data_IF_854234285602
#
_entry.id   IF_854234285602
#
_cell.length_a   1.000
_cell.length_b   1.000
_cell.length_c   1.000
_cell.angle_alpha   90.00
_cell.angle_beta   90.00
_cell.angle_gamma   90.00
#
_symmetry.space_group_name_H-M   'P 1'
#
loop_
_entity.id
_entity.type
_entity.pdbx_description
1 polymer ?
#
# COMPACT_ATOMS: atom_id res chain seq x y z
N UNK A 1 -9.86 -55.60 36.15
CA UNK A 1 -8.83 -55.44 36.09
C UNK A 1 -8.32 -53.63 35.67
N UNK A 2 -7.59 -53.23 37.03
CA UNK A 2 -7.16 -52.01 36.49
C UNK A 2 -5.67 -52.25 36.26
N UNK A 3 -5.17 -51.27 35.31
CA UNK A 3 -3.50 -51.17 35.20
C UNK A 3 -3.55 -50.01 35.05
N UNK A 4 -2.58 -49.00 36.44
CA UNK A 4 -1.95 -47.81 36.16
C UNK A 4 -0.75 -47.57 35.70
N UNK A 5 -0.42 -46.69 34.77
CA UNK A 5 0.59 -46.54 34.58
C UNK A 5 1.56 -45.53 35.07
N UNK A 6 2.72 -46.27 36.32
CA UNK A 6 3.60 -45.97 36.83
C UNK A 6 4.12 -44.44 36.32
N UNK A 7 4.38 -43.68 37.00
CA UNK A 7 5.26 -42.08 36.62
C UNK A 7 6.82 -42.50 37.47
N UNK A 8 8.05 -42.81 36.27
CA UNK A 8 8.98 -42.53 36.86
C UNK A 8 9.92 -41.29 37.43
N UNK A 9 10.45 -41.88 38.32
CA UNK A 9 11.15 -40.57 39.46
C UNK A 9 11.74 -39.90 39.09
N UNK A 10 12.12 -38.82 39.34
CA UNK A 10 13.31 -37.72 39.84
C UNK A 10 14.24 -37.93 39.22
N UNK A 11 14.60 -36.79 38.21
CA UNK A 11 15.82 -35.75 38.33
C UNK A 11 16.42 -34.70 39.53
N UNK A 12 16.81 -35.18 40.04
CA UNK A 12 17.40 -33.94 41.25
C UNK A 12 19.09 -33.47 40.47
N UNK A 13 19.06 -32.38 40.71
CA UNK A 13 20.33 -31.73 40.48
C UNK A 13 21.28 -32.04 41.74
N UNK A 14 22.25 -32.11 41.23
CA UNK A 14 23.91 -32.58 41.99
C UNK A 14 25.16 -30.81 42.22
N UNK A 15 24.80 -30.57 43.21
CA UNK A 15 25.79 -29.76 43.98
C UNK A 15 26.73 -29.91 43.75
N UNK A 16 27.97 -29.33 43.03
CA UNK A 16 29.16 -29.32 42.79
C UNK A 16 29.48 -28.97 44.45
N UNK A 17 30.87 -29.65 44.90
CA UNK A 17 31.23 -29.46 46.23
C UNK A 17 32.55 -28.69 46.00
N UNK A 18 32.74 -27.59 46.81
CA UNK A 18 33.67 -26.82 46.69
C UNK A 18 35.36 -27.43 46.73
N UNK A 19 36.18 -27.04 46.01
CA UNK A 19 37.40 -26.95 46.20
C UNK A 19 38.33 -26.61 45.13
N UNK A 20 39.20 -25.28 45.59
CA UNK A 20 39.89 -24.37 45.00
C UNK A 20 40.22 -23.38 45.14
N UNK A 21 40.84 -22.59 45.91
CA UNK A 21 41.03 -20.97 45.01
C UNK A 21 42.55 -21.01 44.37
N UNK A 22 42.45 -20.57 43.12
CA UNK A 22 42.89 -20.00 42.18
C UNK A 22 42.91 -18.72 41.62
N UNK A 23 43.87 -17.94 42.18
CA UNK A 23 43.68 -16.70 41.71
C UNK A 23 43.85 -16.06 40.12
N UNK A 24 43.63 -14.92 40.30
CA UNK A 24 43.56 -13.93 38.96
C UNK A 24 43.45 -14.64 37.63
N UNK A 25 42.21 -14.64 36.80
CA UNK A 25 41.86 -14.55 36.09
C UNK A 25 40.72 -13.31 35.72
N UNK A 26 40.70 -12.28 35.12
CA UNK A 26 39.72 -11.41 35.07
C UNK A 26 39.03 -11.46 33.63
N UNK A 27 37.41 -12.36 34.22
CA UNK A 27 36.60 -12.95 33.43
C UNK A 27 36.56 -11.45 31.90
N UNK A 28 36.65 -11.73 31.06
CA UNK A 28 36.66 -10.55 29.63
C UNK A 28 34.98 -10.55 29.89
N UNK A 29 34.28 -9.64 30.41
CA UNK A 29 33.31 -8.63 30.44
C UNK A 29 33.06 -8.23 28.87
N UNK A 30 32.20 -9.37 27.95
CA UNK A 30 31.06 -8.99 27.05
C UNK A 30 29.95 -8.20 27.34
N UNK A 31 30.60 -6.90 27.87
CA UNK A 31 29.67 -5.49 27.27
C UNK A 31 30.51 -5.23 25.93
N UNK A 32 30.10 -5.45 25.07
CA UNK A 32 30.67 -4.49 23.66
C UNK A 32 29.58 -3.33 23.86
N UNK A 33 30.28 -2.58 24.74
CA UNK A 33 29.80 -1.41 24.03
C UNK A 33 29.98 -1.40 21.94
N UNK A 34 29.19 -1.77 21.52
CA UNK A 34 29.00 -1.45 20.11
C UNK A 34 28.07 -0.15 20.08
N UNK A 35 28.64 0.73 19.46
CA UNK A 35 27.72 1.79 19.55
C UNK A 35 26.62 1.54 18.95
N UNK A 36 25.42 1.32 19.87
CA UNK A 36 23.98 1.11 18.62
C UNK A 36 24.03 2.39 17.59
N UNK A 37 24.49 2.00 16.52
CA UNK A 37 24.00 2.96 15.41
C UNK A 37 22.29 3.73 15.56
N UNK A 38 22.18 4.37 16.36
CA UNK A 38 21.20 4.80 16.26
C UNK A 38 21.32 5.53 15.02
N UNK A 39 20.83 4.96 13.45
CA UNK A 39 20.90 6.08 13.02
C UNK A 39 19.12 6.79 12.74
N UNK A 40 20.04 8.34 13.14
CA UNK A 40 19.29 9.22 13.19
C UNK A 40 18.75 9.54 11.70
N UNK A 41 17.15 9.33 11.74
CA UNK A 41 16.83 9.68 10.39
C UNK A 41 17.67 11.20 10.30
N UNK A 42 18.07 11.60 9.46
CA UNK A 42 18.67 12.70 8.48
C UNK A 42 17.36 13.27 8.46
N UNK A 43 16.84 14.18 9.60
CA UNK A 43 15.83 14.94 9.46
C UNK A 43 16.40 15.97 8.29
N UNK A 44 15.51 15.92 7.36
CA UNK A 44 15.36 16.66 6.03
C UNK A 44 14.58 17.90 7.19
N UNK A 45 15.11 19.52 6.98
CA UNK A 45 14.44 20.12 7.90
C UNK A 45 13.08 20.36 7.26
N UNK A 46 12.09 20.82 8.35
CA UNK A 46 10.57 20.63 7.89
C UNK A 46 10.31 21.46 6.64
N UNK A 47 11.24 22.90 6.40
CA UNK A 47 10.55 23.92 5.92
C UNK A 47 11.47 23.67 4.42
N UNK A 48 12.33 22.20 4.16
CA UNK A 48 12.71 22.04 2.70
C UNK A 48 11.47 21.40 1.72
N UNK A 49 10.11 21.09 2.49
CA UNK A 49 9.36 20.16 1.79
C UNK A 49 7.71 21.02 2.24
N UNK A 50 6.71 21.39 0.82
CA UNK A 50 5.57 21.85 0.87
C UNK A 50 4.65 21.22 1.97
N UNK A 51 4.68 19.35 2.15
CA UNK A 51 3.81 18.68 2.75
C UNK A 51 4.91 18.11 3.70
N UNK A 52 6.08 19.09 3.98
CA UNK A 52 6.43 18.79 5.43
C UNK A 52 7.38 17.62 5.05
N UNK A 53 7.90 16.24 5.96
CA UNK A 53 8.40 15.49 6.90
C UNK A 53 7.38 14.31 7.99
N UNK A 54 7.57 13.26 7.29
CA UNK A 54 6.64 12.49 7.63
C UNK A 54 7.02 12.29 9.36
N UNK A 55 5.91 12.52 10.21
CA UNK A 55 6.44 12.01 11.91
C UNK A 55 6.13 10.88 12.78
N UNK A 56 5.45 10.29 12.05
CA UNK A 56 4.30 9.19 11.93
C UNK A 56 2.84 8.44 11.19
N UNK A 57 2.56 7.60 11.29
CA UNK A 57 1.38 7.24 10.63
C UNK A 57 0.30 6.95 12.00
N UNK A 58 -1.36 7.09 11.49
CA UNK A 58 -1.94 6.86 12.91
C UNK A 58 -3.39 5.99 12.21
N UNK A 59 -3.56 5.03 13.14
CA UNK A 59 -4.68 3.75 12.42
C UNK A 59 -3.95 3.15 11.50
N UNK A 60 -3.06 3.13 11.02
CA UNK A 60 -2.45 2.61 9.83
C UNK A 60 -3.01 3.06 8.59
N UNK A 61 -3.74 4.56 8.53
CA UNK A 61 -4.44 5.26 8.07
C UNK A 61 -3.79 6.02 6.99
N UNK A 62 -3.14 6.76 8.30
CA UNK A 62 -3.31 8.19 7.97
C UNK A 62 -1.91 9.10 8.24
N UNK A 63 -0.88 9.83 7.28
CA UNK A 63 0.21 10.18 7.64
C UNK A 63 -0.07 11.38 8.35
N UNK A 64 1.36 11.66 9.51
CA UNK A 64 1.12 12.66 10.24
C UNK A 64 2.68 13.36 9.70
N UNK A 65 2.50 14.98 8.72
CA UNK A 65 4.16 15.55 8.57
C UNK A 65 4.04 16.69 9.19
N UNK A 66 5.15 17.12 9.47
CA UNK A 66 4.84 18.20 9.79
C UNK A 66 5.97 19.22 9.22
N UNK A 67 5.52 20.68 8.77
CA UNK A 67 5.11 21.22 7.72
C UNK A 67 5.95 22.22 8.73
N UNK A 68 6.94 23.44 7.64
CA UNK A 68 7.09 25.14 8.45
C UNK A 68 5.75 25.83 9.23
N UNK A 69 4.91 25.33 8.60
CA UNK A 69 3.58 26.36 9.16
C UNK A 69 2.46 25.97 9.67
N UNK A 70 2.18 24.33 9.96
CA UNK A 70 1.64 23.26 10.40
C UNK A 70 1.66 21.70 10.65
N UNK A 71 0.98 21.24 10.65
CA UNK A 71 0.59 19.82 10.08
C UNK A 71 0.30 19.44 8.46
N UNK A 72 0.30 18.30 8.20
CA UNK A 72 -0.08 17.84 7.04
C UNK A 72 -0.82 17.07 7.45
N UNK A 73 -1.74 16.33 7.55
CA UNK A 73 -2.17 14.30 7.74
C UNK A 73 -2.60 14.59 6.07
N UNK A 74 -2.50 13.04 6.28
CA UNK A 74 -2.96 12.59 4.27
C UNK A 74 -3.52 11.10 4.80
N UNK A 75 -4.43 10.99 4.08
CA UNK A 75 -4.93 9.80 3.66
C UNK A 75 -4.45 9.08 2.73
N UNK A 76 -3.53 7.90 3.16
CA UNK A 76 -2.44 7.09 2.42
C UNK A 76 -3.37 6.27 1.18
N UNK A 77 -4.61 5.51 1.85
CA UNK A 77 -5.10 4.61 0.47
C UNK A 77 -5.67 6.12 -0.60
N UNK A 78 -6.57 6.93 -0.17
CA UNK A 78 -7.06 8.24 -1.46
C UNK A 78 -5.77 8.56 -1.88
N UNK A 79 -4.70 8.80 -1.11
CA UNK A 79 -3.38 9.90 -1.98
C UNK A 79 -2.78 8.65 -2.95
N UNK A 80 -2.88 7.16 -2.22
CA UNK A 80 -1.82 6.09 -3.33
C UNK A 80 -2.89 5.54 -4.69
N UNK A 81 -3.97 5.66 -4.22
CA UNK A 81 -5.10 5.76 -5.21
C UNK A 81 -4.93 6.31 -6.92
N UNK A 82 -4.28 7.93 -5.80
CA UNK A 82 -4.98 8.74 -6.78
C UNK A 82 -3.64 9.01 -7.58
N UNK A 83 -2.53 8.58 -6.93
CA UNK A 83 -1.02 8.48 -7.46
C UNK A 83 -0.92 7.74 -8.59
N UNK A 84 -1.57 6.03 -8.32
CA UNK A 84 -1.29 5.46 -9.34
C UNK A 84 -2.84 5.30 -10.21
N UNK A 85 -3.40 6.00 -10.34
CA UNK A 85 -4.57 6.64 -11.83
C UNK A 85 -3.46 7.79 -12.14
N UNK A 86 -2.70 8.86 -11.80
CA UNK A 86 -1.80 9.59 -12.94
C UNK A 86 -1.20 8.90 -13.09
N UNK A 87 -0.23 8.04 -12.77
CA UNK A 87 0.71 7.66 -13.15
C UNK A 87 0.36 6.74 -14.73
N UNK A 88 -1.28 5.64 -14.65
CA UNK A 88 -1.57 5.50 -15.56
C UNK A 88 -2.11 6.13 -16.75
N UNK A 89 -2.87 7.52 -16.32
CA UNK A 89 -3.40 8.64 -17.47
C UNK A 89 -1.77 8.90 -18.11
N UNK A 90 -1.04 9.51 -17.52
CA UNK A 90 0.68 9.69 -17.94
C UNK A 90 1.32 8.61 -18.86
N UNK A 91 0.88 7.35 -18.59
CA UNK A 91 1.48 5.91 -19.41
C UNK A 91 0.85 6.19 -20.62
N UNK A 92 -0.45 5.80 -20.52
CA UNK A 92 -1.82 5.94 -21.65
C UNK A 92 -1.58 6.96 -22.72
N UNK A 93 -1.29 8.22 -22.28
CA UNK A 93 -0.57 9.36 -23.39
C UNK A 93 0.41 9.52 -23.65
N UNK A 94 1.71 8.06 -23.47
CA UNK A 94 2.91 7.87 -23.62
C UNK A 94 2.55 7.03 -24.58
N UNK A 95 1.88 6.22 -25.02
CA UNK A 95 1.18 4.89 -25.41
C UNK A 95 0.67 3.75 -25.06
N UNK A 96 0.79 2.96 -23.81
CA UNK A 96 0.24 2.28 -23.18
C UNK A 96 0.89 1.72 -21.76
N UNK A 97 0.27 1.03 -20.60
CA UNK A 97 0.31 1.03 -19.67
C UNK A 97 1.30 -0.43 -19.87
N UNK A 98 2.29 -0.25 -19.50
CA UNK A 98 3.30 -1.93 -18.98
C UNK A 98 1.83 -3.50 -18.07
N UNK A 99 2.10 -4.27 -19.02
CA UNK A 99 1.42 -5.15 -18.51
C UNK A 99 2.04 -6.12 -17.49
N UNK A 100 2.51 -6.53 -16.14
CA UNK A 100 2.62 -7.84 -15.68
C UNK A 100 2.09 -8.82 -15.84
N UNK A 101 2.92 -9.74 -16.69
CA UNK A 101 1.92 -11.51 -16.79
C UNK A 101 1.84 -11.93 -15.54
N UNK A 102 0.82 -12.53 -15.11
CA UNK A 102 0.61 -13.39 -14.09
C UNK A 102 1.26 -14.55 -14.12
N UNK A 103 1.97 -15.33 -13.19
CA UNK A 103 2.29 -16.45 -13.45
C UNK A 103 1.69 -17.91 -13.82
N UNK A 104 0.63 -17.11 -13.02
CA UNK A 104 -0.40 -18.62 -13.27
C UNK A 104 -1.90 -17.68 -13.99
N UNK A 105 -1.95 -17.89 -14.84
CA UNK A 105 -3.18 -17.19 -15.27
C UNK A 105 -4.40 -17.26 -14.82
N UNK A 106 -5.41 -16.52 -14.02
CA UNK A 106 -6.56 -16.59 -13.74
C UNK A 106 -7.79 -16.70 -14.58
N UNK A 107 -8.30 -17.53 -14.02
CA UNK A 107 -9.77 -17.87 -14.59
C UNK A 107 -10.81 -17.08 -13.70
N UNK A 108 -11.65 -16.26 -14.35
CA UNK A 108 -12.87 -15.41 -13.55
C UNK A 108 -14.13 -15.74 -14.52
N UNK A 109 -15.07 -16.59 -13.37
CA UNK A 109 -16.18 -17.40 -14.11
C UNK A 109 -17.39 -15.55 -13.74
N UNK A 110 -17.91 -14.82 -14.48
CA UNK A 110 -19.07 -14.27 -14.67
C UNK A 110 -20.18 -14.42 -15.78
N UNK A 111 -20.93 -14.51 -15.01
CA UNK A 111 -22.57 -13.65 -16.23
C UNK A 111 -22.05 -13.72 -17.56
N UNK A 112 -22.92 -14.02 -18.64
CA UNK A 112 -22.25 -14.25 -19.90
C UNK A 112 -22.13 -12.68 -20.73
N UNK A 113 -23.60 -11.99 -20.15
CA UNK A 113 -23.33 -10.66 -20.83
C UNK A 113 -22.61 -9.61 -19.67
N UNK A 114 -21.85 -9.82 -18.95
CA UNK A 114 -20.68 -9.39 -18.42
C UNK A 114 -19.28 -9.63 -18.90
N UNK A 115 -19.29 -10.79 -19.50
CA UNK A 115 -18.05 -11.19 -20.51
C UNK A 115 -17.82 -10.78 -21.85
N UNK A 116 -18.96 -10.58 -22.26
CA UNK A 116 -19.43 -10.20 -23.55
C UNK A 116 -18.92 -8.44 -23.36
N UNK A 117 -19.13 -7.69 -22.26
CA UNK A 117 -19.11 -6.29 -22.46
C UNK A 117 -17.58 -6.16 -22.20
N UNK A 118 -16.88 -6.73 -21.21
CA UNK A 118 -15.36 -7.10 -21.31
C UNK A 118 -14.53 -7.33 -22.35
N UNK A 119 -15.76 -8.47 -22.99
CA UNK A 119 -14.76 -9.24 -24.63
C UNK A 119 -14.72 -7.91 -25.68
N UNK A 120 -15.70 -6.76 -25.90
CA UNK A 120 -15.71 -6.11 -26.39
C UNK A 120 -14.88 -4.74 -26.05
N UNK A 121 -14.62 -4.98 -24.97
CA UNK A 121 -13.19 -3.72 -24.51
C UNK A 121 -11.96 -4.19 -24.48
N UNK A 122 -11.43 -5.30 -24.78
CA UNK A 122 -10.12 -5.92 -24.56
C UNK A 122 -9.47 -5.32 -25.05
N UNK A 123 -9.20 -4.67 -26.53
CA UNK A 123 -8.41 -3.72 -27.19
C UNK A 123 -8.16 -2.51 -26.10
N UNK A 124 -9.03 -1.79 -25.47
CA UNK A 124 -9.02 -0.92 -24.96
C UNK A 124 -8.25 -0.96 -23.04
N UNK A 125 -9.00 -2.17 -22.16
CA UNK A 125 -8.44 -2.78 -21.73
C UNK A 125 -6.65 -3.30 -21.53
N UNK A 126 -6.21 -3.58 -22.90
CA UNK A 126 -5.08 -4.31 -23.27
C UNK A 126 -3.97 -2.84 -22.96
N UNK A 127 -4.76 -1.40 -23.82
CA UNK A 127 -3.97 -0.16 -23.53
C UNK A 127 -3.83 0.15 -22.44
N UNK A 128 -4.49 -0.18 -21.07
CA UNK A 128 -4.06 0.14 -19.77
C UNK A 128 -3.51 -1.18 -18.84
N UNK A 129 -2.78 -2.14 -19.70
CA UNK A 129 -2.14 -3.09 -19.00
C UNK A 129 -3.12 -4.12 -18.91
N UNK A 130 -4.21 -4.77 -19.01
CA UNK A 130 -4.91 -5.37 -18.63
C UNK A 130 -5.08 -6.35 -19.75
N UNK A 131 -4.32 -7.87 -19.51
CA UNK A 131 -4.87 -8.63 -20.87
C UNK A 131 -6.11 -9.80 -20.42
N UNK A 132 -6.74 -9.78 -20.78
CA UNK A 132 -7.69 -10.86 -21.19
C UNK A 132 -8.15 -11.30 -22.49
N UNK A 133 -8.31 -12.94 -22.12
CA UNK A 133 -9.28 -13.91 -22.91
C UNK A 133 -10.26 -14.20 -22.89
N UNK A 134 -11.14 -14.18 -23.57
CA UNK A 134 -12.63 -15.02 -23.71
C UNK A 134 -12.36 -16.40 -23.32
N UNK A 135 -12.87 -17.38 -22.05
CA UNK A 135 -12.67 -18.53 -22.02
C UNK A 135 -13.82 -19.14 -21.29
N UNK A 136 -14.81 -19.63 -22.90
CA UNK A 136 -16.40 -20.10 -22.47
C UNK A 136 -17.19 -18.87 -22.53
N UNK A 137 -18.11 -19.16 -23.02
CA UNK A 137 -19.61 -18.50 -22.52
C UNK A 137 -20.08 -17.59 -21.46
N UNK A 138 -19.29 -18.29 -19.80
CA UNK A 138 -19.66 -17.58 -18.28
C UNK A 138 -18.22 -17.36 -18.14
N UNK A 139 -17.04 -17.28 -18.75
CA UNK A 139 -15.74 -17.22 -18.01
C UNK A 139 -14.99 -16.20 -18.71
N UNK A 140 -13.71 -15.32 -18.18
CA UNK A 140 -12.60 -15.22 -18.82
C UNK A 140 -11.18 -15.34 -18.40
N UNK A 141 -10.29 -15.30 -19.03
CA UNK A 141 -8.93 -15.95 -18.64
C UNK A 141 -7.83 -14.21 -18.45
N UNK A 142 -7.65 -14.20 -17.39
CA UNK A 142 -6.51 -13.19 -17.21
C UNK A 142 -5.12 -13.49 -17.06
N UNK A 143 -4.40 -12.87 -18.08
CA UNK A 143 -3.14 -12.95 -18.75
C UNK A 143 -2.38 -12.10 -17.79
N UNK A 144 -2.41 -11.18 -17.82
CA UNK A 144 -1.99 -10.13 -17.20
C UNK A 144 -2.37 -9.25 -16.71
N UNK A 145 -1.72 -8.19 -15.79
CA UNK A 145 -2.32 -6.92 -15.00
C UNK A 145 -1.54 -5.91 -15.35
N UNK A 146 -1.78 -4.60 -15.21
CA UNK A 146 -1.07 -3.16 -14.94
C UNK A 146 -0.28 -3.86 -14.06
N UNK A 147 1.30 -3.50 -14.20
CA UNK A 147 2.45 -3.60 -13.83
C UNK A 147 2.35 -2.81 -12.21
N UNK A 148 1.87 -1.59 -12.38
CA UNK A 148 1.80 -0.48 -11.42
C UNK A 148 0.75 -0.68 -10.46
N UNK A 149 -0.38 -1.91 -10.64
CA UNK A 149 -1.07 -2.19 -9.60
C UNK A 149 -0.30 -3.24 -8.46
N UNK A 150 0.43 -3.91 -8.60
CA UNK A 150 1.56 -4.55 -7.71
C UNK A 150 0.71 -6.26 -7.69
N UNK A 151 0.75 -6.70 -6.03
CA UNK A 151 0.03 -7.84 -6.13
C UNK A 151 -1.97 -7.30 -5.81
N UNK A 152 -2.36 -7.66 -6.86
CA UNK A 152 -3.84 -7.15 -6.49
C UNK A 152 -4.47 -8.42 -6.53
N UNK A 153 -5.79 -8.20 -6.00
CA UNK A 153 -7.18 -9.11 -5.85
C UNK A 153 -7.78 -8.51 -7.45
N UNK A 154 -7.24 -10.05 -8.80
CA UNK A 154 -7.37 -10.08 -9.96
C UNK A 154 -8.94 -10.33 -10.34
N UNK A 155 -9.46 -11.32 -9.01
CA UNK A 155 -10.62 -11.28 -9.65
C UNK A 155 -11.96 -10.51 -9.58
N UNK A 156 -11.48 -9.49 -8.06
CA UNK A 156 -12.08 -8.48 -7.62
C UNK A 156 -11.90 -7.37 -8.55
N UNK A 157 -10.95 -7.24 -9.25
CA UNK A 157 -10.53 -6.07 -10.17
C UNK A 157 -11.46 -6.35 -11.55
N UNK A 158 -11.77 -7.91 -12.14
CA UNK A 158 -12.68 -7.94 -12.60
C UNK A 158 -13.92 -8.00 -12.88
N UNK A 159 -14.50 -8.37 -11.91
CA UNK A 159 -15.86 -8.28 -11.49
C UNK A 159 -15.71 -6.80 -11.42
N UNK A 160 -15.47 -5.97 -10.65
CA UNK A 160 -15.31 -4.74 -10.88
C UNK A 160 -15.76 -3.86 -11.86
N UNK A 161 -14.84 -4.22 -12.92
CA UNK A 161 -14.80 -3.83 -13.92
C UNK A 161 -15.96 -4.69 -14.96
N UNK A 162 -16.20 -5.00 -14.91
CA UNK A 162 -17.66 -6.06 -15.60
C UNK A 162 -18.96 -4.94 -15.20
N UNK A 163 -19.16 -4.30 -13.82
CA UNK A 163 -20.03 -3.35 -13.01
C UNK A 163 -19.52 -2.42 -13.38
N UNK A 164 -18.78 -1.63 -13.51
CA UNK A 164 -18.13 -0.33 -14.21
C UNK A 164 -19.04 -0.18 -15.50
N UNK A 165 -18.39 -1.24 -16.48
CA UNK A 165 -18.53 -0.91 -17.91
C UNK A 165 -20.60 -1.19 -18.42
N UNK A 166 -20.85 -2.32 -17.11
CA UNK A 166 -22.65 -1.86 -16.83
C UNK A 166 -23.14 -0.83 -16.82
N UNK A 167 -22.74 -0.10 -15.78
CA UNK A 167 -22.94 1.28 -15.43
C UNK A 167 -22.89 2.27 -16.47
N UNK A 168 -21.87 2.37 -17.50
CA UNK A 168 -22.08 2.86 -18.77
C UNK A 168 -22.96 2.52 -19.75
N UNK A 169 -23.78 4.03 -19.60
CA UNK A 169 -24.50 4.42 -20.91
C UNK A 169 -23.48 4.38 -22.28
N UNK A 170 -24.34 4.62 -23.03
CA UNK A 170 -24.07 4.55 -24.48
C UNK A 170 -23.30 5.99 -25.00
N UNK A 171 -23.35 7.11 -23.89
CA UNK A 171 -23.07 8.35 -23.69
C UNK A 171 -21.92 9.26 -23.58
N UNK A 172 -21.33 8.32 -22.28
CA UNK A 172 -19.76 8.81 -22.05
C UNK A 172 -18.58 8.81 -23.54
N UNK A 173 -17.61 9.37 -23.72
CA UNK A 173 -16.70 9.50 -24.95
C UNK A 173 -15.70 8.25 -24.57
N UNK A 174 -15.07 8.06 -25.11
CA UNK A 174 -13.81 6.76 -25.09
C UNK A 174 -13.04 7.30 -23.88
N UNK A 175 -12.66 8.86 -23.81
CA UNK A 175 -11.96 9.24 -22.91
C UNK A 175 -12.63 8.84 -21.57
N UNK A 176 -13.73 9.41 -21.04
CA UNK A 176 -13.83 9.31 -19.78
C UNK A 176 -14.46 7.73 -19.54
N UNK A 177 -14.44 7.07 -20.35
CA UNK A 177 -14.49 5.53 -19.73
C UNK A 177 -13.07 5.03 -19.51
N UNK A 178 -12.19 5.26 -20.26
CA UNK A 178 -10.49 5.01 -19.71
C UNK A 178 -10.54 5.81 -19.12
N UNK A 179 -10.52 6.67 -18.42
CA UNK A 179 -10.42 7.38 -17.02
C UNK A 179 -10.68 6.60 -15.77
N UNK A 180 -12.57 6.25 -16.16
CA UNK A 180 -12.92 5.53 -15.29
C UNK A 180 -12.92 4.44 -15.12
N UNK A 181 -12.83 3.66 -15.66
CA UNK A 181 -11.64 2.26 -15.83
C UNK A 181 -10.39 2.04 -14.85
N UNK A 182 -9.76 3.49 -15.40
CA UNK A 182 -8.34 3.33 -14.69
C UNK A 182 -8.24 3.84 -13.71
N UNK A 183 -9.44 5.06 -13.42
CA UNK A 183 -10.10 4.75 -11.37
C UNK A 183 -10.22 3.51 -11.00
N UNK A 184 -11.39 2.80 -11.34
CA UNK A 184 -11.62 1.98 -10.12
C UNK A 184 -9.74 0.45 -10.81
N UNK A 185 -9.10 0.60 -11.05
CA UNK A 185 -7.63 -0.34 -11.59
C UNK A 185 -7.06 0.35 -10.60
N UNK A 186 -7.17 1.32 -10.44
CA UNK A 186 -6.29 2.13 -9.14
C UNK A 186 -6.62 2.17 -7.81
N UNK A 187 -7.48 1.76 -7.72
CA UNK A 187 -8.18 1.39 -6.49
C UNK A 187 -7.59 -0.46 -6.09
N UNK A 188 -7.58 -0.72 -6.93
CA UNK A 188 -7.51 -2.56 -6.72
C UNK A 188 -6.07 -2.56 -6.68
N UNK A 189 -5.15 -1.54 -7.33
CA UNK A 189 -3.62 -1.24 -7.37
C UNK A 189 -3.25 -0.53 -5.36
N UNK A 190 -3.91 -0.07 -4.62
CA UNK A 190 -3.67 1.26 -3.62
C UNK A 190 -3.45 0.02 -2.51
N UNK A 191 -2.61 0.27 -1.98
CA UNK A 191 -1.63 -0.08 -0.35
C UNK A 191 -2.89 0.13 0.34
N UNK A 192 -3.39 -1.62 0.39
CA UNK A 192 -4.03 -2.31 1.18
C UNK A 192 -4.42 -1.16 2.80
N UNK A 193 -5.97 -0.40 2.96
CA UNK A 193 -5.79 0.11 4.00
C UNK A 193 -5.28 -0.58 5.36
N UNK A 194 -4.97 -0.12 6.11
CA UNK A 194 -4.11 -1.23 7.46
C UNK A 194 -2.25 -1.37 6.99
N UNK A 195 -1.69 -1.67 6.15
CA UNK A 195 -0.56 -1.39 5.88
C UNK A 195 0.32 -0.25 6.50
N UNK A 196 1.28 -0.72 7.64
CA UNK A 196 2.26 0.35 7.89
C UNK A 196 3.31 0.39 7.43
N UNK A 197 3.44 1.73 7.09
CA UNK A 197 4.44 2.42 6.48
C UNK A 197 5.61 2.93 7.25
N UNK A 198 6.84 2.52 6.54
CA UNK A 198 7.85 2.87 7.40
C UNK A 198 8.13 4.67 6.52
N UNK A 199 9.12 5.46 7.86
CA UNK A 199 9.08 6.96 7.50
C UNK A 199 9.81 7.36 5.87
N UNK A 200 10.22 6.06 5.51
CA UNK A 200 10.91 6.24 4.14
C UNK A 200 10.26 6.01 3.13
N UNK A 201 8.86 5.28 3.08
CA UNK A 201 8.03 5.21 2.21
C UNK A 201 7.06 6.16 2.57
N UNK A 202 6.20 6.89 3.97
CA UNK A 202 5.62 8.19 3.96
C UNK A 202 6.01 8.95 3.57
N UNK A 203 7.71 9.38 3.42
CA UNK A 203 8.15 10.42 2.86
C UNK A 203 8.08 10.18 1.09
N UNK A 204 8.44 8.84 0.64
CA UNK A 204 8.54 8.80 -0.32
C UNK A 204 6.93 9.42 -0.89
N UNK A 205 6.32 8.95 -0.39
CA UNK A 205 4.94 9.15 -1.14
C UNK A 205 4.41 11.12 -0.93
N UNK A 206 4.88 11.37 0.07
CA UNK A 206 4.28 12.97 0.28
C UNK A 206 5.24 13.94 -0.70
N UNK A 207 6.41 13.63 -0.95
CA UNK A 207 7.70 13.65 -2.44
C UNK A 207 6.37 13.46 -3.39
N UNK A 208 6.04 12.41 -3.56
CA UNK A 208 5.35 11.83 -5.20
C UNK A 208 4.39 12.56 -5.28
N UNK A 209 3.45 12.66 -4.18
CA UNK A 209 2.27 14.24 -4.03
C UNK A 209 2.54 15.41 -4.12
N UNK A 210 3.72 15.99 -3.96
CA UNK A 210 4.05 17.42 -4.59
C UNK A 210 4.42 17.58 -5.42
N UNK A 211 4.70 16.75 -6.36
CA UNK A 211 4.92 16.66 -8.24
C UNK A 211 3.71 16.12 -9.00
N UNK A 212 2.88 15.34 -8.41
CA UNK A 212 1.67 14.71 -9.35
C UNK A 212 0.95 15.42 -8.92
N UNK A 213 0.20 16.34 -10.50
CA UNK A 213 -1.09 17.14 -10.63
C UNK A 213 -2.55 16.05 -9.85
N UNK A 214 -2.96 17.46 -9.39
CA UNK A 214 -4.33 17.24 -8.93
C UNK A 214 -4.26 16.22 -7.24
N UNK A 215 -2.64 15.53 -7.24
CA UNK A 215 -2.81 14.96 -6.22
C UNK A 215 -3.52 15.50 -4.06
N UNK A 216 -3.67 16.33 -4.57
CA UNK A 216 -4.88 16.86 -3.14
C UNK A 216 -6.17 16.74 -3.22
N UNK A 217 -6.69 15.44 -4.34
CA UNK A 217 -8.14 14.94 -4.49
C UNK A 217 -8.06 13.83 -4.85
N UNK A 218 -9.32 12.84 -4.29
CA UNK A 218 -9.23 11.47 -4.71
C UNK A 218 -10.35 11.58 -5.98
N UNK A 219 -10.08 10.01 -6.30
CA UNK A 219 -10.93 10.04 -7.61
C UNK A 219 -12.40 10.23 -7.21
N UNK A 220 -13.06 10.61 -6.16
CA UNK A 220 -13.90 10.78 -5.58
C UNK A 220 -14.37 12.53 -5.83
N UNK A 221 -13.53 13.05 -5.70
CA UNK A 221 -13.51 14.17 -5.32
C UNK A 221 -13.31 15.16 -3.72
N UNK A 222 -12.96 14.14 -2.77
CA UNK A 222 -12.71 14.17 -1.70
C UNK A 222 -11.11 14.80 -1.64
N UNK A 223 -10.72 15.26 -0.05
CA UNK A 223 -9.46 15.89 -0.17
C UNK A 223 -8.79 14.12 0.31
N UNK A 224 -7.51 14.61 -0.33
CA UNK A 224 -6.45 13.31 0.14
C UNK A 224 -5.72 13.43 1.49
N UNK A 225 -5.48 15.08 1.56
CA UNK A 225 -4.75 15.90 2.86
C UNK A 225 -5.36 16.87 2.89
N UNK A 226 -5.20 17.12 4.45
CA UNK A 226 -5.72 18.40 5.10
C UNK A 226 -4.57 19.29 5.66
N UNK A 227 -4.84 20.25 6.01
CA UNK A 227 -3.25 21.01 6.75
C UNK A 227 -4.10 21.92 7.86
N UNK A 228 -3.33 21.78 9.32
CA UNK A 228 -3.62 22.42 10.18
C UNK A 228 -2.91 23.48 10.34
N UNK A 229 -2.69 24.56 10.19
CA UNK A 229 -2.10 25.89 10.42
C UNK A 229 -1.56 25.71 11.82
N UNK A 230 -0.49 26.04 12.47
CA UNK A 230 0.12 26.21 13.66
C UNK A 230 -0.54 27.29 14.58
N UNK A 231 -1.48 28.04 14.04
CA UNK A 231 -2.60 29.34 14.94
C UNK A 231 -3.98 28.28 15.26
N UNK A 232 -4.10 27.69 14.26
CA UNK A 232 -5.44 26.69 14.24
C UNK A 232 -5.44 25.59 15.03
N UNK A 233 -4.38 24.89 15.69
CA UNK A 233 -3.99 24.84 16.42
C UNK A 233 -4.08 25.29 17.90
N UNK A 234 -2.92 25.98 17.89
CA UNK A 234 -3.13 26.97 19.00
C UNK A 234 -4.76 27.92 19.66
N UNK A 235 -5.00 28.12 18.67
CA UNK A 235 -6.67 28.48 19.05
C UNK A 235 -7.47 26.82 19.48
N UNK A 236 -7.27 25.77 19.15
CA UNK A 236 -7.57 24.45 19.76
C UNK A 236 -7.12 24.08 21.12
N UNK A 237 -6.05 25.14 22.05
CA UNK A 237 -5.68 24.88 22.91
C UNK A 237 -5.99 26.07 23.61
N UNK A 238 -6.98 26.96 23.41
CA UNK A 238 -7.25 28.66 23.97
C UNK A 238 -5.91 29.31 23.94
N UNK A 239 -5.01 29.20 22.91
CA UNK A 239 -3.63 29.99 23.02
C UNK A 239 -4.22 30.65 21.63
N UNK A 240 -3.49 32.00 22.17
CA UNK A 240 -3.78 33.41 21.55
C UNK A 240 -2.78 33.50 20.45
#
# INVERSE_FOLDING_TARGET
SNVEPGFGKGWAPQRPTDAGMMSGAQAPTFFSDAPFARAEPASAPANAYPMGVARGQVAATYIVAEAEDGLVIVDQHAAHERLVLERMRKATVSGSVASQPLLLPEVVELEEPACDRLEARMTELAQLGLDLERFGPAAVLVRGVPAMLGTSDVRGLVIDLADELAAFGEVLSLKERLDSVAATMACHGSVRAGRILSVAEMNALLREMEITPRSGQCNHGRPTWIKLAHCDIDKLFGRK
#
